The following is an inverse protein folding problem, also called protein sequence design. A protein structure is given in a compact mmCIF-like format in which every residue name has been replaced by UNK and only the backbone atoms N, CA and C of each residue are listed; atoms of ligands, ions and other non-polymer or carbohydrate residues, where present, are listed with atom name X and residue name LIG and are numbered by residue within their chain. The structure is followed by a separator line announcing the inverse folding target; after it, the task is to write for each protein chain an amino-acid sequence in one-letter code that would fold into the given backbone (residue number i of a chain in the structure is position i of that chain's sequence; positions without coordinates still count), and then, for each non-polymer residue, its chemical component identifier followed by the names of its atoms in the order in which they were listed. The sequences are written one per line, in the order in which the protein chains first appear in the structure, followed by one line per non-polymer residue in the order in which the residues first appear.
data_IF_228922286069
#
_entry.id   IF_228922286069
#
_cell.length_a   1.000
_cell.length_b   1.000
_cell.length_c   1.000
_cell.angle_alpha   90.00
_cell.angle_beta   90.00
_cell.angle_gamma   90.00
#
_symmetry.space_group_name_H-M   'P 1'
#
loop_
_entity.id
_entity.type
_entity.pdbx_description
1 polymer ?
#
# COMPACT_ATOMS: atom_id res chain seq x y z
N UNK A 1 16.96 -12.63 -14.05
CA UNK A 1 16.11 -11.49 -14.87
C UNK A 1 14.99 -12.16 -13.05
N UNK A 2 15.34 -12.82 -12.81
CA UNK A 2 14.70 -12.98 -11.21
C UNK A 2 14.84 -12.01 -9.86
N UNK A 3 15.91 -10.91 -10.50
CA UNK A 3 16.34 -9.77 -9.49
C UNK A 3 15.76 -8.69 -9.39
N UNK A 4 14.82 -8.18 -10.48
CA UNK A 4 13.44 -7.11 -10.68
C UNK A 4 12.36 -7.72 -10.45
N UNK A 5 11.75 -8.89 -10.61
CA UNK A 5 10.65 -9.14 -10.03
C UNK A 5 10.08 -9.34 -9.29
N UNK A 6 10.85 -9.42 -8.15
CA UNK A 6 11.03 -9.42 -6.48
C UNK A 6 10.21 -8.09 -6.14
N UNK A 7 11.00 -6.81 -6.31
CA UNK A 7 11.01 -5.45 -6.17
C UNK A 7 9.82 -5.15 -6.78
N UNK A 8 9.13 -5.25 -7.68
CA UNK A 8 8.54 -4.95 -9.05
C UNK A 8 6.72 -5.54 -8.38
N UNK A 9 6.87 -6.84 -8.09
CA UNK A 9 5.29 -7.39 -7.06
C UNK A 9 5.74 -6.37 -5.65
N UNK A 10 7.01 -6.46 -5.40
CA UNK A 10 6.34 -5.39 -3.71
C UNK A 10 5.89 -4.33 -3.72
N UNK A 11 6.35 -3.27 -4.76
CA UNK A 11 5.58 -1.96 -4.85
C UNK A 11 4.04 -2.76 -5.19
N UNK A 12 3.94 -3.35 -6.37
CA UNK A 12 2.60 -3.68 -6.65
C UNK A 12 1.77 -4.04 -5.68
N UNK A 13 1.65 -5.08 -4.69
CA UNK A 13 0.89 -5.64 -3.89
C UNK A 13 1.38 -4.75 -2.62
N UNK A 14 2.26 -4.06 -1.88
CA UNK A 14 2.09 -3.29 -0.74
C UNK A 14 1.59 -1.76 -1.03
N UNK A 15 1.65 -1.30 -2.72
CA UNK A 15 1.56 0.34 -3.34
C UNK A 15 -0.18 0.21 -2.98
N UNK A 16 -0.66 -0.86 -3.78
CA UNK A 16 -2.14 -0.89 -4.06
C UNK A 16 -2.85 -1.28 -2.83
N UNK A 17 -2.61 -2.19 -1.91
CA UNK A 17 -3.32 -2.56 -0.51
C UNK A 17 -2.71 -1.21 0.34
N UNK A 18 -1.93 -0.91 0.32
CA UNK A 18 -1.50 0.31 1.26
C UNK A 18 -2.45 1.62 0.69
N UNK A 19 -2.40 2.13 -0.35
CA UNK A 19 -3.65 3.00 -0.61
C UNK A 19 -4.72 2.54 -0.11
N UNK A 20 -5.17 1.41 -0.73
CA UNK A 20 -6.82 1.22 -0.30
C UNK A 20 -6.82 0.79 1.13
N UNK A 21 -5.73 0.27 2.02
CA UNK A 21 -6.16 0.77 3.88
C UNK A 21 -5.74 2.03 4.38
N UNK A 22 -5.07 2.89 3.32
CA UNK A 22 -4.81 3.85 3.70
C UNK A 22 -6.18 5.11 3.54
N UNK A 23 -6.94 4.49 2.53
CA UNK A 23 -8.25 5.31 1.95
C UNK A 23 -9.41 4.86 2.72
N UNK A 24 -9.41 3.23 2.16
CA UNK A 24 -10.65 2.84 2.68
C UNK A 24 -11.27 3.39 3.44
N UNK A 25 -11.11 3.72 5.02
CA UNK A 25 -11.38 3.21 6.03
C UNK A 25 -12.44 4.59 6.35
N UNK A 26 -11.68 5.98 5.45
CA UNK A 26 -12.45 6.98 5.30
C UNK A 26 -13.80 7.43 4.36
N UNK A 27 -14.06 6.32 3.43
CA UNK A 27 -15.16 6.38 2.59
C UNK A 27 -16.46 6.18 2.94
N UNK A 28 -17.54 6.43 2.77
CA UNK A 28 -18.73 6.63 2.73
C UNK A 28 -18.94 4.44 2.74
N UNK A 29 -18.18 3.91 1.49
CA UNK A 29 -18.12 1.83 1.31
C UNK A 29 -17.83 1.62 2.36
N UNK A 30 -16.91 2.02 3.30
CA UNK A 30 -16.61 1.49 4.69
C UNK A 30 -17.67 1.03 5.49
N UNK A 31 -18.02 2.09 6.00
CA UNK A 31 -18.87 2.50 6.69
C UNK A 31 -20.58 1.56 6.71
N UNK A 32 -20.71 1.58 4.78
CA UNK A 32 -22.23 0.64 4.62
C UNK A 32 -21.13 -0.85 4.23
N UNK A 33 -20.31 -1.19 4.60
CA UNK A 33 -19.60 -2.79 4.31
C UNK A 33 -19.68 -3.11 5.81
N UNK A 34 -18.80 -2.69 6.65
CA UNK A 34 -18.83 -2.04 8.27
C UNK A 34 -20.38 -2.27 8.97
N UNK A 35 -20.82 -1.95 8.12
CA UNK A 35 -21.83 -2.12 9.02
C UNK A 35 -22.83 -3.29 8.33
N UNK A 36 -22.71 -3.41 7.02
CA UNK A 36 -23.55 -4.85 6.80
C UNK A 36 -22.79 -6.64 7.24
N UNK A 37 -21.56 -6.15 7.14
CA UNK A 37 -20.58 -7.37 7.11
C UNK A 37 -20.26 -7.79 8.48
N UNK A 38 -20.20 -6.79 9.35
CA UNK A 38 -19.98 -6.93 10.83
C UNK A 38 -20.74 -6.25 11.82
N UNK A 39 -22.07 -6.81 12.08
CA UNK A 39 -22.85 -6.21 12.59
C UNK A 39 -22.84 -6.38 14.30
N UNK A 40 -21.95 -6.65 14.81
CA UNK A 40 -21.21 -7.01 16.03
C UNK A 40 -20.16 -5.84 16.72
N UNK A 41 -19.05 -6.21 15.40
CA UNK A 41 -17.99 -5.22 15.36
C UNK A 41 -18.06 -4.00 15.04
N UNK A 42 -19.14 -3.69 13.77
CA UNK A 42 -19.33 -2.65 13.20
C UNK A 42 -18.84 -1.41 13.73
N UNK A 43 -19.42 -1.12 15.41
CA UNK A 43 -19.15 0.56 15.84
C UNK A 43 -17.56 0.10 16.06
N UNK A 44 -17.15 -0.78 16.78
CA UNK A 44 -15.35 -0.73 16.82
C UNK A 44 -14.83 -0.14 15.48
N UNK A 45 -14.97 -1.04 14.58
CA UNK A 45 -13.97 -0.88 13.10
C UNK A 45 -14.35 0.37 12.76
N UNK A 46 -15.58 1.29 12.70
CA UNK A 46 -15.94 2.57 12.49
C UNK A 46 -15.55 3.69 13.70
N UNK A 47 -14.43 3.15 14.66
CA UNK A 47 -14.37 4.10 15.51
C UNK A 47 -12.91 4.90 14.95
N UNK A 48 -12.98 6.06 15.19
CA UNK A 48 -11.63 6.68 14.58
C UNK A 48 -10.22 6.37 15.35
N UNK A 49 -9.74 5.59 16.10
CA UNK A 49 -8.78 4.99 16.33
C UNK A 49 -8.83 3.79 15.89
N UNK A 50 -9.89 3.13 15.41
CA UNK A 50 -9.37 1.44 14.77
C UNK A 50 -9.19 1.99 12.93
N UNK A 51 -10.09 3.04 12.53
CA UNK A 51 -9.61 3.99 11.33
C UNK A 51 -8.19 4.30 11.04
N UNK A 52 -7.74 5.27 12.05
CA UNK A 52 -7.00 5.45 12.27
C UNK A 52 -5.68 4.52 12.20
N UNK A 53 -5.61 3.22 13.01
CA UNK A 53 -4.26 2.28 12.91
C UNK A 53 -4.72 0.91 11.60
N UNK A 54 -5.73 1.14 10.95
CA UNK A 54 -5.99 0.54 9.39
C UNK A 54 -5.13 1.64 8.49
N UNK A 55 -6.09 3.08 8.80
CA UNK A 55 -4.56 3.68 7.55
C UNK A 55 -3.02 3.96 7.97
N UNK A 56 -2.88 3.14 9.06
CA UNK A 56 -1.81 3.69 9.87
C UNK A 56 -0.35 2.40 9.19
N UNK A 57 -1.31 1.12 8.86
CA UNK A 57 -0.62 0.09 8.33
C UNK A 57 -0.66 0.31 7.14
N UNK A 58 -1.95 0.69 6.40
CA UNK A 58 -1.82 1.48 5.05
C UNK A 58 -0.36 2.17 4.41
N UNK A 59 -0.56 3.45 5.78
CA UNK A 59 0.96 4.07 5.60
C UNK A 59 2.12 3.48 5.56
N UNK A 60 2.67 1.77 6.51
CA UNK A 60 3.95 1.02 6.58
C UNK A 60 4.08 0.67 5.13
N UNK A 61 2.71 0.00 4.73
CA UNK A 61 2.77 -1.03 3.16
C UNK A 61 2.91 0.15 1.99
N UNK A 62 2.78 1.62 2.14
CA UNK A 62 2.83 2.44 0.88
C UNK A 62 4.44 3.25 1.52
N UNK A 63 4.79 3.14 2.69
CA UNK A 63 7.10 3.15 3.18
C UNK A 63 7.48 2.33 2.29
N UNK A 64 7.03 0.86 2.66
CA UNK A 64 7.59 -0.55 2.39
C UNK A 64 7.54 -0.14 0.57
N UNK A 65 6.46 -0.31 -0.24
CA UNK A 65 6.41 0.27 -1.72
C UNK A 65 7.49 1.41 -2.49
N UNK A 66 7.34 2.26 -1.46
CA UNK A 66 8.31 3.44 -2.02
C UNK A 66 9.65 2.84 -1.86
N UNK A 67 10.21 2.21 -0.96
CA UNK A 67 11.86 1.74 -0.90
C UNK A 67 11.76 0.98 -1.89
N UNK A 68 10.93 0.16 -2.22
CA UNK A 68 11.04 -1.11 -3.42
C UNK A 68 11.31 -0.17 -4.56
N UNK A 69 10.60 0.79 -5.16
CA UNK A 69 10.45 1.54 -5.64
C UNK A 69 11.60 2.27 -6.20
N UNK A 70 11.88 3.12 -4.76
CA UNK A 70 13.32 3.76 -5.15
C UNK A 70 14.54 2.84 -5.45
N UNK A 71 14.43 1.50 -5.17
CA UNK A 71 15.38 0.22 -5.39
C UNK A 71 15.76 0.20 -7.08
N UNK A 72 14.39 -0.40 -7.47
CA UNK A 72 14.17 -0.24 -9.12
C UNK A 72 14.59 0.99 -9.67
N UNK A 73 14.55 1.98 -9.49
CA UNK A 73 14.53 3.24 -10.09
C UNK A 73 16.27 3.22 -9.84
N UNK A 74 16.80 3.15 -8.94
CA UNK A 74 17.81 3.16 -8.58
C UNK A 74 19.09 2.00 -10.06
N UNK A 75 18.33 1.06 -10.00
CA UNK A 75 18.79 -0.15 -11.04
C UNK A 75 18.72 0.27 -12.34
N UNK A 76 17.91 0.94 -12.45
CA UNK A 76 17.16 1.36 -13.96
C UNK A 76 18.48 2.94 -14.32
N UNK A 77 18.59 3.69 -13.53
CA UNK A 77 19.20 4.49 -14.08
C UNK A 77 21.05 4.15 -13.96
N UNK A 78 21.26 2.97 -13.66
CA UNK A 78 23.14 2.62 -13.40
C UNK A 78 22.89 1.91 -14.51
N UNK A 79 21.92 1.48 -15.50
CA UNK A 79 21.93 0.72 -16.94
C UNK A 79 22.21 1.53 -18.17
N UNK A 80 21.44 2.75 -17.39
CA UNK A 80 21.62 3.89 -19.20
C UNK A 80 23.15 4.68 -19.33
N UNK A 81 23.96 4.10 -17.97
CA UNK A 81 24.75 4.83 -18.31
C UNK A 81 26.31 4.26 -19.00
N UNK A 82 26.36 2.98 -19.70
CA UNK A 82 26.85 2.35 -20.22
C UNK A 82 27.45 2.13 -21.94
N UNK A 83 25.68 3.16 -22.59
CA UNK A 83 25.63 3.44 -23.86
C UNK A 83 25.93 5.00 -24.18
N UNK A 84 27.03 5.37 -24.15
CA UNK A 84 28.08 6.73 -24.64
C UNK A 84 27.78 6.04 -26.38
N UNK A 85 27.97 7.05 -27.27
CA UNK A 85 28.21 7.03 -28.66
C UNK A 85 29.92 7.34 -28.21
#
# INVERSE_FOLDING_TARGET
MTDRIRPALGVYVFGVLGVFLAAAPWTAFWDEATYVLLPAWGACVRSGWVRGAVSGLGLVDLAVAAREAAALWRSLRSGGAGEGP
#
